data_IF_110951799535
#
_entry.id   IF_110951799535
#
_cell.length_a   1.000
_cell.length_b   1.000
_cell.length_c   1.000
_cell.angle_alpha   90.00
_cell.angle_beta   90.00
_cell.angle_gamma   90.00
#
_symmetry.space_group_name_H-M   'P 1'
#
loop_
_entity.id
_entity.type
_entity.pdbx_description
1 polymer ?
#
# COMPACT_ATOMS: atom_id res chain seq x y z
N UNK A 1 -12.81 -4.23 5.47
CA UNK A 1 -11.95 -5.08 5.74
C UNK A 1 -12.95 -5.46 6.81
N UNK A 2 -13.55 -6.52 6.83
CA UNK A 2 -14.21 -7.67 8.36
C UNK A 2 -13.65 -8.86 8.60
N UNK A 3 -13.51 -9.09 10.09
CA UNK A 3 -12.90 -9.81 10.08
C UNK A 3 -14.53 -10.73 11.03
N UNK A 4 -13.98 -12.09 10.78
CA UNK A 4 -15.24 -13.31 10.96
C UNK A 4 -14.67 -14.30 11.77
N UNK A 5 -15.69 -14.51 13.01
CA UNK A 5 -15.29 -16.15 13.08
C UNK A 5 -16.74 -16.73 13.17
N UNK A 6 -16.26 -18.01 12.21
CA UNK A 6 -16.95 -18.38 11.61
C UNK A 6 -17.78 -19.55 12.37
N UNK A 7 -19.00 -20.15 12.33
CA UNK A 7 -19.52 -20.94 13.04
C UNK A 7 -19.59 -22.24 12.17
N UNK A 8 -18.38 -22.91 12.02
CA UNK A 8 -17.81 -23.95 11.12
C UNK A 8 -19.29 -25.07 11.44
N UNK A 9 -19.84 -25.75 9.99
CA UNK A 9 -21.25 -26.47 10.21
C UNK A 9 -20.76 -27.65 9.24
N UNK A 10 -21.04 -29.01 9.49
CA UNK A 10 -20.67 -29.97 8.52
C UNK A 10 -19.27 -30.07 8.17
N UNK A 11 -18.39 -30.43 9.16
CA UNK A 11 -17.39 -30.16 9.38
C UNK A 11 -16.68 -31.82 8.56
N UNK A 12 -16.68 -32.27 7.11
CA UNK A 12 -16.63 -33.89 6.73
C UNK A 12 -15.29 -34.32 6.73
N UNK A 13 -14.27 -33.28 7.24
CA UNK A 13 -12.91 -34.19 7.45
C UNK A 13 -12.39 -33.20 8.70
N UNK A 14 -11.78 -34.04 9.47
CA UNK A 14 -10.77 -33.03 10.71
C UNK A 14 -9.64 -32.06 10.13
N UNK A 15 -10.06 -30.88 9.08
CA UNK A 15 -9.46 -29.93 8.48
C UNK A 15 -9.16 -29.09 9.81
N UNK A 16 -7.79 -28.65 10.24
CA UNK A 16 -7.68 -27.51 11.02
C UNK A 16 -8.31 -25.97 10.59
N UNK A 17 -9.62 -25.96 10.38
CA UNK A 17 -10.33 -24.51 9.93
C UNK A 17 -9.81 -23.36 10.75
N UNK A 18 -9.36 -22.19 9.87
CA UNK A 18 -8.92 -21.21 11.22
C UNK A 18 -10.28 -20.76 12.36
N UNK A 19 -9.55 -20.50 13.52
CA UNK A 19 -11.25 -19.92 14.45
C UNK A 19 -11.67 -18.48 13.77
N UNK A 20 -10.78 -17.70 12.96
CA UNK A 20 -10.82 -16.70 12.66
C UNK A 20 -10.39 -15.97 11.15
N UNK A 21 -11.06 -15.47 10.43
CA UNK A 21 -10.87 -15.05 9.03
C UNK A 21 -10.47 -13.61 8.75
N UNK A 22 -10.06 -13.38 8.19
CA UNK A 22 -10.54 -11.71 7.52
C UNK A 22 -10.49 -12.20 6.32
N UNK A 23 -11.48 -11.13 5.94
CA UNK A 23 -12.46 -11.10 4.18
C UNK A 23 -11.78 -9.01 3.86
N UNK A 24 -11.01 -9.10 2.88
CA UNK A 24 -10.79 -7.53 2.37
C UNK A 24 -11.92 -7.68 1.24
N UNK A 25 -12.50 -6.55 0.60
CA UNK A 25 -13.36 -6.51 -0.18
C UNK A 25 -12.93 -5.09 -0.80
N UNK A 26 -12.64 -5.24 -1.90
CA UNK A 26 -12.46 -3.76 -2.57
C UNK A 26 -13.36 -3.10 -2.78
N UNK A 27 -13.48 -1.83 -2.27
CA UNK A 27 -14.73 -0.68 -2.21
C UNK A 27 -14.23 0.67 -2.27
N UNK A 28 -15.12 1.51 -3.19
CA UNK A 28 -15.06 2.87 -3.04
C UNK A 28 -15.53 3.51 -1.89
N UNK A 29 -16.38 3.35 -1.21
CA UNK A 29 -17.48 3.66 0.01
C UNK A 29 -16.58 4.94 0.57
N UNK A 30 -15.53 4.51 1.33
CA UNK A 30 -14.71 5.55 1.98
C UNK A 30 -14.23 6.51 0.90
N UNK A 31 -13.93 6.58 -0.03
CA UNK A 31 -13.58 7.11 -0.98
C UNK A 31 -14.83 8.53 -1.21
N UNK A 32 -16.28 7.40 -1.71
CA UNK A 32 -17.28 8.38 -1.94
C UNK A 32 -18.17 9.47 -0.42
N UNK A 33 -17.23 8.45 0.67
CA UNK A 33 -17.89 9.23 1.69
C UNK A 33 -16.92 10.47 2.13
N UNK A 34 -15.85 10.71 2.21
CA UNK A 34 -14.77 11.53 1.88
C UNK A 34 -15.18 12.93 1.18
N UNK A 35 -15.72 12.27 -0.19
CA UNK A 35 -15.94 13.28 -1.25
C UNK A 35 -16.94 13.89 -0.99
N UNK A 36 -18.15 13.45 -0.30
CA UNK A 36 -19.27 14.29 -0.04
C UNK A 36 -19.32 14.84 1.34
N UNK A 37 -17.85 14.64 1.85
CA UNK A 37 -17.86 15.58 3.28
C UNK A 37 -16.99 16.76 2.61
N UNK A 38 -16.33 16.40 1.74
CA UNK A 38 -15.29 17.78 1.67
C UNK A 38 -16.01 18.55 0.26
N UNK A 39 -17.33 18.07 -0.02
CA UNK A 39 -18.42 18.95 -1.49
C UNK A 39 -19.08 20.07 -0.16
N UNK A 40 -19.46 19.33 0.78
CA UNK A 40 -20.05 20.17 2.16
C UNK A 40 -19.27 21.58 2.67
N UNK A 41 -18.53 21.24 2.75
CA UNK A 41 -17.03 22.23 3.50
C UNK A 41 -17.01 23.58 2.30
N UNK A 42 -16.68 23.04 1.22
CA UNK A 42 -16.06 23.95 -0.20
C UNK A 42 -17.60 24.74 -0.73
N UNK A 43 -18.40 24.60 -0.55
CA UNK A 43 -19.69 25.02 -1.35
C UNK A 43 -18.79 25.37 -3.01
N UNK A 44 -17.90 24.92 -3.34
CA UNK A 44 -17.22 24.81 -4.88
C UNK A 44 -18.00 23.59 -5.54
N UNK A 45 -18.08 23.75 -6.54
CA UNK A 45 -18.88 22.80 -7.92
C UNK A 45 -18.18 22.07 -8.13
N UNK A 46 -17.51 21.42 -7.24
CA UNK A 46 -16.27 20.09 -8.44
C UNK A 46 -17.59 18.70 -7.86
N UNK A 47 -18.40 18.99 -8.75
CA UNK A 47 -19.78 17.86 -8.81
C UNK A 47 -18.52 16.45 -8.90
N UNK A 48 -18.77 15.19 -8.36
CA UNK A 48 -17.89 13.79 -8.67
C UNK A 48 -18.48 13.70 -9.92
N UNK A 49 -17.20 13.75 -11.00
CA UNK A 49 -17.79 13.34 -12.35
C UNK A 49 -18.05 12.03 -12.65
N UNK A 50 -18.56 11.29 -13.03
CA UNK A 50 -18.71 9.83 -13.25
C UNK A 50 -17.50 9.34 -14.20
N UNK A 51 -16.49 9.90 -15.06
CA UNK A 51 -15.35 9.63 -15.29
C UNK A 51 -14.44 9.39 -14.05
N UNK A 52 -14.70 10.42 -13.02
CA UNK A 52 -13.18 10.27 -12.47
C UNK A 52 -13.52 9.21 -11.33
N UNK A 53 -14.93 8.91 -10.99
CA UNK A 53 -15.75 7.20 -10.28
C UNK A 53 -14.97 6.08 -10.93
N UNK A 54 -15.20 6.22 -12.26
CA UNK A 54 -14.80 5.46 -13.00
C UNK A 54 -13.44 4.88 -13.13
N UNK A 55 -12.55 5.89 -13.30
CA UNK A 55 -11.21 5.84 -13.28
C UNK A 55 -11.05 5.50 -11.69
N UNK A 56 -11.44 5.78 -10.70
CA UNK A 56 -10.83 4.98 -9.15
C UNK A 56 -11.46 3.91 -8.96
N UNK A 57 -12.73 3.34 -9.79
CA UNK A 57 -13.41 2.27 -9.40
C UNK A 57 -12.15 0.72 -10.23
N UNK A 58 -11.67 1.69 -11.31
CA UNK A 58 -10.60 0.85 -12.09
C UNK A 58 -9.92 0.98 -11.97
N UNK A 59 -8.87 1.93 -10.50
CA UNK A 59 -7.31 1.49 -10.14
C UNK A 59 -7.94 0.96 -9.02
N UNK A 60 -8.74 1.17 -7.93
CA UNK A 60 -9.47 0.24 -6.90
C UNK A 60 -9.39 -1.29 -7.43
N UNK A 61 -10.07 -1.77 -8.67
CA UNK A 61 -9.85 -3.11 -9.33
C UNK A 61 -8.48 -3.81 -9.39
N UNK A 62 -7.61 -3.07 -10.08
CA UNK A 62 -6.25 -3.04 -10.59
C UNK A 62 -5.68 -3.53 -9.34
N UNK A 63 -5.42 -2.95 -7.96
CA UNK A 63 -4.75 -2.44 -6.92
C UNK A 63 -5.22 -4.01 -6.18
N UNK A 64 -6.28 -3.87 -6.27
CA UNK A 64 -6.66 -5.31 -5.83
C UNK A 64 -6.38 -6.53 -6.58
N UNK A 65 -6.25 -6.96 -7.85
CA UNK A 65 -6.20 -7.77 -8.82
C UNK A 65 -4.59 -7.61 -9.01
N UNK A 66 -3.66 -7.24 -7.90
CA UNK A 66 -2.13 -7.36 -7.82
C UNK A 66 -1.62 -7.48 -6.86
N UNK A 67 -2.90 -7.63 -5.53
CA UNK A 67 -2.24 -8.04 -4.18
C UNK A 67 -2.58 -9.76 -4.41
N UNK A 68 -4.05 -9.80 -5.37
CA UNK A 68 -4.54 -11.45 -5.60
C UNK A 68 -3.34 -12.17 -6.60
N UNK A 69 -2.54 -11.33 -7.74
CA UNK A 69 -1.90 -12.11 -8.30
C UNK A 69 -0.13 -12.35 -7.41
N UNK A 70 0.04 -11.28 -6.46
CA UNK A 70 1.08 -11.77 -5.59
C UNK A 70 0.68 -13.05 -4.74
N UNK A 71 -0.37 -12.77 -4.28
CA UNK A 71 -0.38 -14.28 -3.17
C UNK A 71 -1.04 -15.66 -4.15
N UNK A 72 -1.33 -15.57 -5.24
CA UNK A 72 -1.62 -16.21 -6.05
C UNK A 72 -0.09 -17.35 -6.45
N UNK A 73 0.32 -16.33 -6.51
CA UNK A 73 1.82 -16.04 -7.02
C UNK A 73 3.02 -17.44 -6.01
N UNK A 74 2.93 -16.33 -4.76
CA UNK A 74 3.28 -17.41 -3.65
C UNK A 74 3.02 -18.85 -3.30
N UNK A 75 1.55 -18.80 -3.54
CA UNK A 75 0.89 -19.84 -3.63
C UNK A 75 1.02 -21.46 -4.33
N UNK A 76 1.01 -21.08 -5.11
CA UNK A 76 1.13 -21.92 -6.45
C UNK A 76 2.82 -22.03 -6.23
N UNK A 77 3.74 -21.61 -6.35
CA UNK A 77 4.99 -21.81 -6.36
C UNK A 77 5.71 -22.39 -4.71
N UNK A 78 4.59 -22.23 -3.40
CA UNK A 78 4.94 -22.42 -2.43
C UNK A 78 6.35 -21.95 -1.77
N UNK A 79 5.79 -20.70 -2.10
CA UNK A 79 7.24 -19.58 -1.05
C UNK A 79 6.51 -18.65 -0.25
N UNK A 80 5.50 -18.89 0.38
CA UNK A 80 5.00 -18.43 1.97
C UNK A 80 6.61 -18.64 2.76
N UNK A 81 6.42 -17.05 2.94
CA UNK A 81 7.04 -16.60 4.18
C UNK A 81 6.20 -17.06 5.70
N UNK A 82 7.13 -16.51 6.80
CA UNK A 82 6.85 -16.50 7.88
C UNK A 82 5.78 -15.36 8.21
N UNK A 83 6.32 -13.90 7.54
CA UNK A 83 5.08 -12.95 7.00
C UNK A 83 4.33 -12.93 5.87
N UNK A 84 4.38 -13.72 5.43
CA UNK A 84 3.14 -13.94 4.43
C UNK A 84 1.75 -14.29 5.12
N UNK A 85 0.83 -13.32 5.05
CA UNK A 85 -0.79 -13.69 5.41
C UNK A 85 -1.03 -15.21 4.99
N UNK A 86 -1.54 -16.05 5.25
CA UNK A 86 -2.04 -17.46 4.77
C UNK A 86 -3.59 -17.12 4.21
N UNK A 87 -3.35 -17.48 2.66
CA UNK A 87 -4.63 -17.06 2.18
C UNK A 87 -5.50 -18.14 2.00
N UNK A 88 -6.44 -18.64 2.54
CA UNK A 88 -7.96 -19.22 2.65
C UNK A 88 -8.12 -19.01 1.09
N UNK A 89 -8.87 -18.19 0.91
CA UNK A 89 -9.58 -18.28 -0.88
C UNK A 89 -9.50 -16.59 -1.30
N UNK A 90 -9.19 -16.42 -2.75
CA UNK A 90 -9.36 -15.20 -3.16
C UNK A 90 -10.07 -14.47 -4.26
N UNK A 91 -10.65 -13.89 -5.16
CA UNK A 91 -10.88 -13.79 -6.26
C UNK A 91 -10.11 -12.50 -6.81
N UNK A 92 -9.72 -12.53 -8.16
CA UNK A 92 -9.81 -11.04 -8.89
C UNK A 92 -11.10 -10.71 -9.47
N UNK A 93 -10.90 -9.80 -9.58
CA UNK A 93 -11.77 -8.59 -11.19
C UNK A 93 -11.65 -9.23 -11.96
N UNK A 94 -12.39 -9.76 -12.73
CA UNK A 94 -12.55 -9.86 -14.07
C UNK A 94 -13.47 -10.01 -14.84
N UNK A 95 -13.65 -10.18 -16.66
CA UNK A 95 -15.17 -10.09 -17.38
C UNK A 95 -16.67 -10.86 -16.44
N UNK A 96 -15.88 -11.85 -15.93
CA UNK A 96 -17.07 -12.87 -15.04
C UNK A 96 -17.51 -12.49 -13.99
N UNK A 97 -16.68 -11.43 -13.03
CA UNK A 97 -16.68 -11.34 -12.11
C UNK A 97 -16.08 -9.77 -11.35
N UNK A 98 -17.14 -9.09 -12.17
CA UNK A 98 -16.98 -7.23 -12.31
C UNK A 98 -16.86 -6.63 -10.75
N UNK A 99 -18.03 -7.73 -9.97
CA UNK A 99 -18.35 -6.80 -8.81
C UNK A 99 -17.86 -7.68 -7.48
N UNK A 100 -17.42 -8.68 -7.58
CA UNK A 100 -16.97 -9.59 -6.42
C UNK A 100 -15.74 -10.16 -6.00
N UNK A 101 -14.82 -9.21 -6.77
CA UNK A 101 -13.57 -9.18 -6.03
C UNK A 101 -13.46 -9.12 -4.38
N UNK A 102 -12.15 -10.21 -3.97
CA UNK A 102 -12.03 -10.64 -2.54
C UNK A 102 -10.85 -11.22 -2.16
N UNK A 103 -10.45 -11.08 -0.93
CA UNK A 103 -9.14 -12.30 0.09
C UNK A 103 -9.80 -12.45 0.56
N UNK A 104 -9.47 -13.83 0.97
CA UNK A 104 -9.84 -14.19 2.53
C UNK A 104 -8.66 -14.76 3.03
N UNK A 105 -7.86 -14.40 4.02
CA UNK A 105 -6.81 -14.35 4.49
C UNK A 105 -7.05 -14.96 6.80
N UNK A 106 -5.94 -15.73 7.11
CA UNK A 106 -6.00 -16.05 8.02
C UNK A 106 -5.99 -14.98 8.94
N UNK A 107 -6.65 -14.35 10.24
CA UNK A 107 -6.70 -13.74 11.16
C UNK A 107 -5.57 -13.39 11.99
N UNK A 108 -4.44 -12.03 11.55
CA UNK A 108 -3.16 -12.80 12.36
C UNK A 108 -3.43 -11.28 13.28
N UNK A 109 -3.42 -11.47 14.65
CA UNK A 109 -3.51 -10.88 15.93
C UNK A 109 -2.47 -9.93 15.79
N UNK A 110 -2.58 -9.02 16.22
CA UNK A 110 -1.87 -7.60 16.29
C UNK A 110 -1.99 -6.57 17.36
N UNK A 111 -1.02 -6.28 17.87
CA UNK A 111 -1.33 -5.27 19.10
C UNK A 111 -1.01 -3.85 18.28
N UNK A 112 -1.66 -2.87 18.73
CA UNK A 112 -1.88 -1.40 18.45
C UNK A 112 -0.71 -0.76 18.19
N UNK A 113 0.48 -0.49 17.11
CA UNK A 113 1.45 0.49 17.28
C UNK A 113 1.08 1.48 16.13
N UNK A 114 1.07 2.53 16.73
CA UNK A 114 1.14 3.96 15.90
C UNK A 114 2.42 4.16 14.89
N UNK A 115 1.99 5.45 14.02
CA UNK A 115 2.43 5.92 12.81
C UNK A 115 3.92 6.44 14.02
N UNK A 116 3.23 6.84 15.02
CA UNK A 116 4.17 7.45 15.98
C UNK A 116 5.29 6.88 16.92
N UNK A 117 5.00 5.59 16.99
CA UNK A 117 6.07 4.44 17.89
C UNK A 117 6.98 4.05 16.83
N UNK A 118 8.36 4.35 17.82
CA UNK A 118 9.49 3.84 17.07
C UNK A 118 9.52 2.23 17.71
N UNK A 119 10.71 1.97 16.51
CA UNK A 119 11.35 0.72 16.72
C UNK A 119 12.55 0.72 17.09
N UNK A 120 13.08 -0.29 17.94
CA UNK A 120 14.40 -1.03 18.03
C UNK A 120 15.32 -1.14 16.89
N UNK A 121 16.84 -1.41 17.00
CA UNK A 121 17.39 -1.88 15.44
C UNK A 121 16.90 -2.97 15.22
N UNK A 122 17.00 -4.02 16.15
CA UNK A 122 16.71 -5.65 16.18
C UNK A 122 15.34 -5.80 15.74
N UNK A 123 14.13 -5.15 15.88
CA UNK A 123 12.64 -5.18 15.60
C UNK A 123 13.19 -4.50 14.13
N UNK A 124 13.71 -3.19 13.86
CA UNK A 124 13.94 -3.34 12.71
C UNK A 124 14.77 -4.36 11.87
N UNK A 125 15.24 -5.12 12.08
CA UNK A 125 15.68 -6.27 11.30
C UNK A 125 15.16 -7.40 11.05
N UNK A 126 13.63 -7.20 12.15
CA UNK A 126 12.53 -8.41 11.36
C UNK A 126 11.83 -7.70 10.36
N UNK A 127 12.06 -6.64 9.77
CA UNK A 127 11.44 -6.42 8.97
C UNK A 127 12.34 -6.16 7.69
N UNK A 128 13.54 -5.94 8.04
CA UNK A 128 14.99 -6.14 7.10
C UNK A 128 14.74 -7.33 6.07
N UNK A 129 14.51 -8.83 7.35
CA UNK A 129 14.83 -9.52 6.58
C UNK A 129 13.69 -9.96 5.78
N UNK A 130 12.30 -9.40 6.11
CA UNK A 130 11.13 -9.65 5.84
C UNK A 130 11.26 -9.43 4.36
N UNK A 131 11.96 -8.06 4.27
CA UNK A 131 11.78 -7.44 3.00
C UNK A 131 13.53 -8.54 1.71
N UNK A 132 14.25 -8.78 2.45
CA UNK A 132 15.41 -9.69 1.49
C UNK A 132 14.98 -10.64 1.21
N UNK A 133 14.10 -11.84 1.75
CA UNK A 133 13.39 -12.84 1.57
C UNK A 133 12.15 -12.25 0.58
N UNK A 134 11.61 -11.02 0.54
CA UNK A 134 10.21 -10.86 -0.55
C UNK A 134 11.12 -10.62 -1.69
N UNK A 135 12.10 -9.82 -2.04
CA UNK A 135 12.97 -9.52 -2.64
C UNK A 135 13.25 -10.67 -3.45
N UNK A 136 14.25 -12.04 -3.04
CA UNK A 136 14.87 -13.29 -3.45
C UNK A 136 13.31 -13.76 -4.18
N UNK A 137 12.40 -14.11 -3.39
CA UNK A 137 10.96 -14.60 -3.77
C UNK A 137 10.82 -13.60 -5.53
N UNK A 138 10.97 -12.71 -5.34
CA UNK A 138 11.28 -11.76 -6.72
C UNK A 138 11.86 -12.60 -8.16
N UNK A 139 12.72 -13.12 -7.21
CA UNK A 139 13.53 -13.70 -8.56
C UNK A 139 13.00 -14.87 -9.12
N UNK A 140 12.37 -15.58 -8.93
CA UNK A 140 11.35 -16.48 -9.25
C UNK A 140 10.43 -16.43 -9.63
N UNK A 141 10.20 -14.75 -9.73
CA UNK A 141 8.46 -14.68 -11.15
C UNK A 141 9.26 -14.68 -12.28
N UNK A 142 8.15 -15.40 -12.85
CA UNK A 142 8.51 -15.43 -14.58
C UNK A 142 7.95 -14.08 -15.16
N UNK A 143 8.19 -13.53 -16.26
CA UNK A 143 7.79 -12.52 -17.61
C UNK A 143 5.81 -12.55 -17.31
N UNK A 144 5.43 -13.40 -17.25
CA UNK A 144 4.22 -13.03 -17.30
C UNK A 144 3.28 -12.28 -16.04
N UNK A 145 3.88 -13.51 -14.55
CA UNK A 145 3.30 -12.56 -13.75
C UNK A 145 4.59 -11.47 -13.53
N UNK A 146 5.62 -10.96 -13.70
CA UNK A 146 5.61 -10.25 -13.77
C UNK A 146 5.20 -8.85 -14.54
N UNK A 147 4.61 -8.86 -15.51
CA UNK A 147 3.69 -8.15 -15.76
C UNK A 147 2.69 -7.76 -15.68
N UNK A 148 2.48 -8.72 -14.68
CA UNK A 148 1.21 -7.74 -13.61
C UNK A 148 1.07 -6.76 -12.43
N UNK A 149 2.84 -6.87 -11.92
CA UNK A 149 3.61 -6.35 -11.31
C UNK A 149 3.88 -4.94 -11.75
N UNK A 150 4.12 -4.90 -13.58
CA UNK A 150 4.96 -4.03 -13.89
C UNK A 150 3.81 -2.90 -14.29
N UNK A 151 2.52 -2.75 -13.60
CA UNK A 151 1.48 -1.36 -14.04
C UNK A 151 2.21 -0.01 -13.50
N UNK A 152 1.73 0.72 -14.60
CA UNK A 152 2.45 2.37 -14.08
C UNK A 152 0.94 2.99 -13.56
N UNK A 153 0.79 2.14 -12.83
CA UNK A 153 0.04 2.31 -11.15
C UNK A 153 0.52 3.84 -10.83
N UNK A 154 1.37 3.65 -10.49
CA UNK A 154 2.00 4.81 -9.73
C UNK A 154 2.09 6.59 -10.51
N UNK A 155 2.18 6.65 -12.24
CA UNK A 155 2.34 7.41 -13.18
C UNK A 155 1.13 7.78 -12.75
N UNK A 156 -0.29 6.49 -13.19
CA UNK A 156 -1.86 6.54 -13.54
C UNK A 156 -2.25 7.19 -12.07
N UNK A 157 -1.83 7.10 -11.03
CA UNK A 157 -2.46 7.66 -9.43
C UNK A 157 -1.91 8.68 -9.10
N UNK A 158 -0.82 9.28 -9.50
CA UNK A 158 -0.30 10.52 -9.33
C UNK A 158 -0.63 11.73 -10.61
N UNK A 159 -0.99 11.09 -11.75
CA UNK A 159 -1.35 12.30 -12.84
C UNK A 159 -2.04 13.31 -12.58
N UNK A 160 -3.50 12.88 -12.14
CA UNK A 160 -4.30 13.91 -11.49
C UNK A 160 -3.39 14.86 -10.39
N UNK A 161 -2.75 14.54 -9.60
CA UNK A 161 -2.32 15.21 -8.60
C UNK A 161 -1.29 16.31 -8.70
N UNK A 162 -0.51 16.45 -10.02
CA UNK A 162 0.61 17.02 -10.69
C UNK A 162 -0.10 18.06 -11.24
N UNK A 163 -1.38 17.95 -11.60
CA UNK A 163 -2.04 19.67 -12.57
C UNK A 163 -1.88 20.43 -11.75
N UNK A 164 -1.35 21.59 -12.68
CA UNK A 164 -0.75 22.89 -11.95
C UNK A 164 -2.07 23.78 -10.56
N UNK A 165 -3.94 23.05 -11.08
CA UNK A 165 -4.90 23.54 -10.30
C UNK A 165 -4.25 22.83 -9.11
N UNK A 166 -4.33 21.24 -9.22
CA UNK A 166 -4.53 20.48 -8.02
C UNK A 166 -3.54 20.82 -6.65
N UNK A 167 -2.23 21.12 -7.28
CA UNK A 167 -1.42 21.14 -6.57
C UNK A 167 -1.50 22.68 -5.83
N UNK A 168 -1.83 23.87 -6.47
CA UNK A 168 -1.98 25.40 -6.04
C UNK A 168 -3.19 24.52 -4.62
N UNK A 169 -4.06 24.09 -5.18
CA UNK A 169 -5.26 23.57 -4.15
C UNK A 169 -4.77 23.13 -3.17
N UNK A 170 -3.59 22.03 -2.89
CA UNK A 170 -2.99 21.25 -2.20
C UNK A 170 -2.05 22.33 -1.13
N UNK A 171 -1.44 23.24 -1.88
CA UNK A 171 -0.92 24.37 -1.10
C UNK A 171 -1.25 24.97 -0.33
N UNK A 172 -2.56 25.42 -1.18
CA UNK A 172 -3.60 26.68 -0.31
C UNK A 172 -4.03 26.11 0.86
N UNK A 173 -4.91 24.74 0.96
CA UNK A 173 -5.30 24.17 1.36
C UNK A 173 -4.31 23.55 3.10
N UNK A 174 -2.74 23.46 2.56
CA UNK A 174 -1.60 23.18 3.87
C UNK A 174 -1.76 25.09 4.36
N UNK A 175 -1.91 25.83 3.62
CA UNK A 175 -1.60 27.26 4.29
C UNK A 175 -2.78 27.20 5.21
N UNK A 176 -3.93 27.05 5.03
CA UNK A 176 -5.38 27.22 5.47
C UNK A 176 -5.39 26.33 7.36
N UNK A 177 -4.24 25.17 7.18
CA UNK A 177 -4.17 24.69 8.70
C UNK A 177 -3.43 25.61 9.71
N UNK A 178 -2.68 26.65 9.04
CA UNK A 178 -2.52 27.48 9.75
C UNK A 178 -2.24 28.47 10.17
N UNK A 179 -2.07 29.58 11.26
CA UNK A 179 -2.21 30.94 11.83
C UNK A 179 -1.77 31.94 11.01
N UNK A 180 -0.05 31.44 10.19
CA UNK A 180 0.68 32.14 9.62
C UNK A 180 1.91 31.98 10.56
N UNK A 181 2.29 31.25 11.53
CA UNK A 181 3.30 30.85 12.22
C UNK A 181 3.97 29.81 11.18
N UNK A 182 3.83 29.39 10.54
CA UNK A 182 4.70 28.46 9.35
C UNK A 182 4.66 28.70 7.78
N UNK A 183 4.57 29.87 7.51
CA UNK A 183 4.42 31.04 6.54
C UNK A 183 5.57 30.64 5.21
N UNK A 184 6.65 31.11 5.94
CA UNK A 184 7.84 30.75 5.56
C UNK A 184 8.51 29.48 5.19
N UNK A 185 7.68 28.01 6.05
CA UNK A 185 8.21 26.57 5.49
C UNK A 185 7.02 26.28 4.87
N UNK A 186 6.10 26.97 4.77
CA UNK A 186 5.18 26.35 3.41
C UNK A 186 5.39 27.11 2.45
N UNK A 187 6.13 28.58 2.25
CA UNK A 187 6.41 28.93 0.84
C UNK A 187 7.79 28.18 0.26
N UNK A 188 8.40 27.66 1.35
CA UNK A 188 9.83 26.97 0.97
C UNK A 188 9.15 25.74 0.48
N UNK A 189 8.17 24.74 1.33
CA UNK A 189 7.69 23.48 0.76
C UNK A 189 6.91 23.89 -0.73
N UNK A 190 5.61 24.98 -1.25
CA UNK A 190 5.73 25.17 -1.95
C UNK A 190 6.26 25.11 -3.33
N UNK A 191 7.67 26.01 -3.27
CA UNK A 191 8.76 25.74 -4.11
C UNK A 191 9.22 24.69 -4.55
N UNK A 192 9.34 23.71 -3.33
CA UNK A 192 9.79 22.29 -3.79
C UNK A 192 8.73 21.88 -4.23
N UNK A 193 7.90 21.70 -3.86
CA UNK A 193 6.84 20.92 -4.03
C UNK A 193 6.15 21.42 -5.75
N UNK A 194 5.87 22.03 -6.13
CA UNK A 194 5.55 22.68 -7.56
C UNK A 194 7.57 22.42 -8.34
N UNK A 195 8.12 22.76 -8.24
CA UNK A 195 9.36 22.25 -9.05
C UNK A 195 9.58 20.91 -9.18
N UNK A 196 9.41 19.95 -7.78
CA UNK A 196 9.40 18.54 -8.16
C UNK A 196 8.35 17.90 -8.59
N UNK A 197 6.69 17.90 -8.39
CA UNK A 197 5.69 17.49 -8.46
C UNK A 197 5.18 17.63 -10.02
N UNK A 198 6.33 17.33 -11.11
CA UNK A 198 6.12 17.71 -12.34
C UNK A 198 5.43 16.25 -13.09
N UNK A 199 4.70 16.39 -14.13
CA UNK A 199 4.25 15.07 -14.91
C UNK A 199 5.40 14.57 -15.55
N UNK A 200 6.37 15.14 -15.70
CA UNK A 200 7.43 14.31 -17.00
C UNK A 200 8.75 13.89 -15.54
N UNK A 201 8.54 14.59 -14.11
CA UNK A 201 9.66 13.98 -13.29
C UNK A 201 8.69 12.75 -12.71
N UNK A 202 7.10 12.54 -12.58
CA UNK A 202 6.77 11.55 -12.64
C UNK A 202 6.86 10.17 -13.61
N UNK A 203 6.73 10.55 -14.90
CA UNK A 203 6.78 9.73 -15.76
C UNK A 203 8.49 9.01 -15.70
N UNK A 204 9.25 9.93 -15.80
CA UNK A 204 10.72 9.29 -15.63
C UNK A 204 11.23 8.23 -14.13
N UNK A 205 10.32 8.15 -13.26
CA UNK A 205 9.77 7.02 -12.22
C UNK A 205 9.73 6.10 -12.92
N UNK A 206 8.78 5.78 -13.76
CA UNK A 206 8.76 4.61 -14.44
C UNK A 206 9.90 4.06 -15.29
N UNK A 207 10.88 5.04 -15.60
CA UNK A 207 12.32 4.15 -16.68
C UNK A 207 13.41 4.63 -15.44
N UNK A 208 12.84 4.82 -14.10
CA UNK A 208 14.49 5.06 -13.68
C UNK A 208 15.28 3.92 -12.95
N UNK A 209 14.91 2.94 -13.29
CA UNK A 209 15.51 1.22 -12.87
C UNK A 209 16.20 0.98 -13.82
N UNK A 210 15.66 1.38 -15.26
CA UNK A 210 16.14 0.87 -16.46
C UNK A 210 17.35 1.65 -16.97
N UNK A 211 17.33 3.18 -16.20
CA UNK A 211 18.27 4.25 -16.46
C UNK A 211 19.76 4.24 -16.05
N UNK A 212 18.97 3.62 -14.84
CA UNK A 212 20.24 3.28 -13.34
C UNK A 212 20.90 2.11 -13.46
N UNK A 213 20.58 0.88 -14.69
CA UNK A 213 21.32 -0.37 -14.72
C UNK A 213 20.72 -1.06 -13.33
N UNK A 214 19.52 -0.69 -13.01
CA UNK A 214 19.29 -1.88 -11.57
C UNK A 214 18.28 -2.59 -12.12
N UNK A 215 18.45 -4.11 -10.89
CA UNK A 215 17.61 -5.56 -11.28
C UNK A 215 16.52 -4.62 -10.71
N UNK A 216 15.63 -5.05 -11.63
CA UNK A 216 14.20 -5.28 -10.75
C UNK A 216 13.97 -6.16 -9.82
N UNK A 217 13.45 -6.05 -8.65
CA UNK A 217 12.95 -6.96 -7.43
C UNK A 217 11.82 -6.70 -7.04
N UNK A 218 11.01 -7.82 -6.50
CA UNK A 218 9.53 -7.89 -6.40
C UNK A 218 10.12 -6.72 -4.32
N UNK A 219 9.34 -5.97 -4.76
CA UNK A 219 8.76 -5.34 -3.92
C UNK A 219 7.78 -5.21 -2.61
N UNK A 220 7.19 -4.71 -1.71
CA UNK A 220 5.67 -4.53 -1.49
C UNK A 220 5.13 -3.35 -1.87
N UNK A 221 6.03 -2.21 -2.02
CA UNK A 221 5.45 -1.09 -2.46
C UNK A 221 4.66 -0.01 -1.78
N UNK A 222 4.15 -0.74 -0.73
CA UNK A 222 3.40 0.31 0.39
C UNK A 222 4.19 -0.05 1.52
N UNK A 223 5.00 0.22 1.79
CA UNK A 223 5.97 -0.59 3.17
C UNK A 223 5.32 0.85 4.30
N UNK A 224 4.82 0.87 5.01
CA UNK A 224 4.67 1.92 6.22
C UNK A 224 4.05 0.81 7.63
N UNK A 225 4.03 1.62 8.76
CA UNK A 225 3.80 1.00 10.11
C UNK A 225 2.31 0.56 10.60
N UNK A 226 1.04 0.92 9.34
CA UNK A 226 0.05 -0.13 9.68
C UNK A 226 0.21 -1.24 8.59
N UNK A 227 1.01 -0.87 7.52
CA UNK A 227 1.50 -2.73 7.01
C UNK A 227 1.99 -3.37 7.70
N UNK A 228 2.05 -3.41 8.71
CA UNK A 228 3.18 -4.19 9.54
C UNK A 228 2.55 -4.60 11.07
N UNK A 229 2.36 -6.01 10.69
CA UNK A 229 1.38 -6.41 12.11
C UNK A 229 2.25 -6.99 12.83
N UNK A 230 2.02 -6.77 14.31
CA UNK A 230 3.03 -6.91 15.26
C UNK A 230 2.13 -7.35 16.67
N UNK A 231 3.08 -8.30 17.04
CA UNK A 231 3.16 -8.62 18.92
C UNK A 231 3.72 -8.48 19.64
N UNK A 232 3.86 -8.29 20.81
CA UNK A 232 4.70 -7.90 22.09
C UNK A 232 4.80 -9.38 22.53
N UNK A 233 6.35 -9.53 22.79
CA UNK A 233 6.40 -10.46 23.42
C UNK A 233 6.06 -10.44 25.25
N UNK A 234 6.62 -11.59 25.92
CA UNK A 234 6.44 -11.51 27.67
C UNK A 234 7.54 -10.08 28.18
N UNK A 235 8.38 -9.73 27.29
CA UNK A 235 9.26 -8.71 27.56
C UNK A 235 9.01 -7.48 27.10
N UNK A 236 7.84 -7.41 25.84
CA UNK A 236 7.60 -5.95 25.61
C UNK A 236 8.27 -5.82 24.17
N UNK A 237 8.75 -6.64 23.84
CA UNK A 237 9.66 -6.41 22.20
C UNK A 237 8.53 -6.62 21.51
N UNK A 238 8.42 -6.31 20.18
CA UNK A 238 7.65 -6.38 19.36
C UNK A 238 7.86 -7.36 17.97
N UNK A 239 7.43 -8.53 17.99
CA UNK A 239 7.28 -9.93 17.22
C UNK A 239 6.66 -8.89 15.83
N UNK A 240 7.33 -9.30 14.71
CA UNK A 240 7.15 -9.14 13.49
C UNK A 240 6.16 -10.27 13.05
N UNK A 241 4.65 -10.31 13.28
CA UNK A 241 3.96 -11.65 12.69
C UNK A 241 3.52 -11.69 11.13
N UNK A 242 2.96 -10.34 10.19
CA UNK A 242 2.88 -10.68 8.92
C UNK A 242 3.53 -9.09 8.52
N UNK A 243 3.49 -9.08 7.41
CA UNK A 243 3.67 -7.59 6.34
C UNK A 243 2.16 -8.29 5.41
N UNK A 244 1.51 -7.08 5.52
CA UNK A 244 0.46 -7.20 4.69
C UNK A 244 -0.27 -6.07 3.42
N UNK A 245 -1.36 -6.41 2.95
CA UNK A 245 -1.25 -4.80 2.08
C UNK A 245 -0.46 -4.91 0.35
N UNK A 246 -0.11 -5.66 0.00
CA UNK A 246 0.63 -5.66 -1.44
C UNK A 246 -0.10 -5.15 -2.77
N UNK A 247 -0.74 -4.34 -2.40
CA UNK A 247 -1.76 -3.88 -3.93
C UNK A 247 -1.00 -2.69 -4.31
N UNK A 248 0.61 -2.41 -4.03
CA UNK A 248 1.10 -1.60 -4.60
C UNK A 248 2.30 -2.13 -4.58
N UNK A 249 2.64 -3.15 -5.53
CA UNK A 249 3.99 -4.13 -5.33
C UNK A 249 4.39 -3.66 -6.81
N UNK A 250 5.52 -3.00 -6.73
CA UNK A 250 6.11 -2.22 -7.44
C UNK A 250 7.54 -3.15 -7.71
N UNK A 251 7.97 -3.29 -9.11
CA UNK A 251 9.62 -3.89 -8.82
C UNK A 251 10.45 -2.41 -8.55
N UNK A 252 11.17 -2.22 -7.45
CA UNK A 252 11.81 -1.22 -6.78
C UNK A 252 12.91 -1.68 -6.46
N UNK A 253 13.94 -1.24 -6.34
CA UNK A 253 15.40 -1.64 -5.94
C UNK A 253 16.01 -1.36 -4.43
N UNK A 254 15.91 -1.92 -3.98
CA UNK A 254 16.42 -2.17 -2.33
C UNK A 254 17.15 -0.68 -1.88
N UNK A 255 17.65 0.02 -2.72
CA UNK A 255 18.63 1.13 -2.57
C UNK A 255 17.39 2.19 -2.40
N UNK A 256 16.55 2.70 -2.98
CA UNK A 256 14.91 3.61 -2.89
C UNK A 256 14.45 3.45 -1.51
N UNK A 257 14.41 1.87 -1.46
CA UNK A 257 13.45 1.69 -0.10
C UNK A 257 13.97 1.73 1.76
N UNK A 258 15.36 1.84 1.58
CA UNK A 258 16.48 2.27 2.67
C UNK A 258 15.93 3.78 2.99
N UNK A 259 16.01 4.63 2.12
CA UNK A 259 16.13 5.84 2.29
C UNK A 259 14.04 6.49 2.25
N UNK A 260 13.06 5.84 1.85
CA UNK A 260 12.06 5.98 1.68
C UNK A 260 11.05 5.38 3.31
N UNK A 261 11.65 4.27 3.73
CA UNK A 261 11.25 4.17 5.32
C UNK A 261 12.29 5.04 6.58
N UNK A 262 13.11 6.01 5.99
CA UNK A 262 13.36 6.88 6.56
C UNK A 262 13.23 8.59 6.73
N UNK A 263 11.46 8.70 5.46
CA UNK A 263 11.40 9.54 5.00
C UNK A 263 9.71 9.63 5.99
N UNK A 264 9.39 8.67 6.57
CA UNK A 264 8.33 8.66 7.87
C UNK A 264 9.06 9.73 8.82
N UNK A 265 8.61 10.47 9.09
CA UNK A 265 8.99 11.43 10.44
C UNK A 265 9.74 10.53 11.79
N UNK A 266 10.96 10.03 11.19
CA UNK A 266 11.85 9.42 11.99
C UNK A 266 13.47 9.73 12.20
N UNK A 267 13.75 11.42 11.20
CA UNK A 267 14.73 12.10 11.24
C UNK A 267 14.89 12.87 12.73
N UNK A 268 15.25 12.08 13.82
CA UNK A 268 15.69 13.18 15.02
C UNK A 268 16.25 11.94 15.82
N UNK A 269 17.08 11.09 15.68
CA UNK A 269 18.18 10.14 16.29
C UNK A 269 19.52 9.86 15.53
N UNK A 270 20.09 10.67 14.55
CA UNK A 270 21.06 10.52 14.15
C UNK A 270 22.07 11.96 14.31
N UNK A 271 22.39 12.47 15.31
CA UNK A 271 23.44 13.18 15.84
C UNK A 271 23.96 12.61 17.61
#
# INVERSE_FOLDING_TARGET
ILLITPDWKNIVDEKNLPDSIVIKIASLMNYVEIMGQMQEIDQATTSIDNEQNDKMEQICKEVHNIECSFYEFVKQNNLYTRWTPKITSLRSFDESHQMNGFIIMDYIESDDFSICDNITFDELKQVLKALVEYSTIGEKIDENTSKKFRSKLYSKMMENMVHEDAKKMAVEGTRSFDSGSLSDIIDDYEHVYMEAMTLDKIKQFDSLFANLEMKEVLIHGDLWSTNLMWKRDENGHLQLKAIVDYQVGVNVSLLIKVKSHFSSPISTVLH
#
